data_IF_442299106116
#
_entry.id   IF_442299106116
#
_cell.length_a   1.000
_cell.length_b   1.000
_cell.length_c   1.000
_cell.angle_alpha   90.00
_cell.angle_beta   90.00
_cell.angle_gamma   90.00
#
_symmetry.space_group_name_H-M   'P 1'
#
loop_
_entity.id
_entity.type
_entity.pdbx_description
1 polymer ?
#
# COMPACT_ATOMS: atom_id res chain seq x y z
N UNK A 1 -27.33 20.74 16.34
CA UNK A 1 -27.88 19.50 16.83
C UNK A 1 -28.54 18.83 16.21
N UNK A 2 -28.90 17.13 16.24
CA UNK A 2 -30.03 16.56 15.70
C UNK A 2 -30.43 15.75 16.85
N UNK A 3 -31.72 16.52 16.84
CA UNK A 3 -32.42 15.35 17.93
C UNK A 3 -32.96 14.02 17.93
N UNK A 4 -32.90 12.73 18.85
CA UNK A 4 -33.55 12.00 18.76
C UNK A 4 -34.67 11.51 18.19
N UNK A 5 -35.38 10.64 17.88
CA UNK A 5 -37.29 10.81 18.33
C UNK A 5 -36.98 10.62 19.33
N UNK A 6 -36.99 9.73 20.49
CA UNK A 6 -37.13 9.76 21.52
C UNK A 6 -36.74 10.94 22.64
N UNK A 7 -35.92 11.87 22.25
CA UNK A 7 -35.79 13.39 22.91
C UNK A 7 -36.83 14.52 22.60
N UNK A 8 -37.27 14.15 21.58
CA UNK A 8 -38.12 15.24 20.60
C UNK A 8 -39.65 14.79 21.07
N UNK A 9 -39.88 13.44 21.40
CA UNK A 9 -40.76 13.02 21.96
C UNK A 9 -41.04 13.29 24.10
N UNK A 10 -40.22 12.89 24.06
CA UNK A 10 -39.79 13.81 25.29
C UNK A 10 -40.09 15.42 25.38
N UNK A 11 -39.42 16.07 24.54
CA UNK A 11 -39.95 17.52 24.18
C UNK A 11 -41.43 17.68 24.59
N UNK A 12 -41.74 16.93 23.02
CA UNK A 12 -43.28 17.51 23.26
C UNK A 12 -44.22 17.28 24.71
N UNK A 13 -43.79 16.03 25.69
CA UNK A 13 -44.60 15.41 26.57
C UNK A 13 -44.06 16.77 27.39
N UNK A 14 -42.94 17.27 27.44
CA UNK A 14 -42.59 18.60 28.94
C UNK A 14 -43.01 19.42 28.45
N UNK A 15 -43.53 19.78 27.04
CA UNK A 15 -44.00 21.06 26.74
C UNK A 15 -45.93 20.97 26.76
N UNK A 16 -46.45 19.92 26.66
CA UNK A 16 -47.75 19.69 27.10
C UNK A 16 -48.10 20.32 28.99
N UNK A 17 -47.12 19.13 29.28
CA UNK A 17 -47.59 18.89 30.46
C UNK A 17 -47.16 20.05 31.62
N UNK A 18 -46.17 21.21 31.15
CA UNK A 18 -45.65 22.54 31.57
C UNK A 18 -46.88 23.12 31.67
N UNK A 19 -46.86 23.60 33.14
CA UNK A 19 -47.21 24.82 33.90
C UNK A 19 -47.08 26.29 33.39
N UNK A 20 -45.79 26.38 32.57
CA UNK A 20 -45.41 27.54 31.51
C UNK A 20 -45.89 27.41 30.35
N UNK A 21 -46.17 28.62 29.55
CA UNK A 21 -46.60 28.77 28.31
C UNK A 21 -45.50 28.63 27.56
N UNK A 22 -46.07 27.72 26.24
CA UNK A 22 -44.91 26.91 25.43
C UNK A 22 -43.83 27.63 24.78
N UNK A 23 -43.38 29.32 24.87
CA UNK A 23 -42.86 30.03 24.68
C UNK A 23 -41.33 29.96 25.60
N UNK A 24 -41.82 30.27 27.08
CA UNK A 24 -40.81 30.16 28.76
C UNK A 24 -40.03 28.50 28.14
N UNK A 25 -41.25 27.56 28.17
CA UNK A 25 -41.30 26.05 28.42
C UNK A 25 -39.62 25.81 27.17
N UNK A 26 -40.28 26.23 25.77
CA UNK A 26 -38.74 26.13 24.95
C UNK A 26 -38.02 26.66 24.86
N UNK A 27 -38.02 28.40 25.80
CA UNK A 27 -36.82 28.70 25.92
C UNK A 27 -35.62 28.70 27.05
N UNK A 28 -36.50 27.72 27.64
CA UNK A 28 -35.64 27.16 28.50
C UNK A 28 -35.08 25.82 28.65
N UNK A 29 -35.56 24.98 27.48
CA UNK A 29 -34.99 23.89 26.62
C UNK A 29 -34.03 24.08 25.71
N UNK A 30 -33.85 25.41 25.06
CA UNK A 30 -33.08 25.31 23.99
C UNK A 30 -34.08 25.41 23.05
N UNK A 31 -35.13 25.09 22.91
CA UNK A 31 -35.70 24.68 21.27
C UNK A 31 -36.16 25.99 20.83
N UNK A 32 -36.21 26.06 19.21
CA UNK A 32 -36.22 27.17 18.28
C UNK A 32 -37.98 26.54 18.67
N UNK A 33 -38.54 27.62 18.54
CA UNK A 33 -40.49 27.54 18.10
C UNK A 33 -40.64 26.79 16.75
N UNK A 34 -40.46 27.28 15.52
CA UNK A 34 -40.37 26.97 14.50
C UNK A 34 -39.96 25.11 14.84
N UNK A 35 -39.12 24.69 15.53
CA UNK A 35 -38.44 23.50 15.24
C UNK A 35 -38.92 22.62 15.93
N UNK A 36 -39.46 22.85 17.13
CA UNK A 36 -41.08 22.15 18.00
C UNK A 36 -41.96 22.10 16.98
N UNK A 37 -42.52 22.98 16.57
CA UNK A 37 -44.14 22.92 15.75
C UNK A 37 -44.32 22.10 14.63
N UNK A 38 -42.97 22.03 14.05
CA UNK A 38 -42.56 21.18 12.93
C UNK A 38 -42.47 19.59 13.33
N UNK A 39 -42.05 19.53 14.33
CA UNK A 39 -42.07 18.22 15.17
C UNK A 39 -43.52 17.98 15.78
N UNK A 40 -44.59 18.60 16.36
CA UNK A 40 -45.51 18.46 16.77
C UNK A 40 -46.27 18.11 16.05
N UNK A 41 -46.32 19.50 14.34
CA UNK A 41 -47.32 18.76 13.60
C UNK A 41 -47.20 17.43 12.70
N UNK A 42 -45.91 16.89 12.72
CA UNK A 42 -45.49 15.80 12.59
C UNK A 42 -46.15 14.22 13.43
N UNK A 43 -45.59 14.74 14.54
CA UNK A 43 -46.52 14.00 16.24
C UNK A 43 -47.79 13.94 15.62
N UNK A 44 -48.72 14.68 15.87
CA UNK A 44 -49.99 14.64 15.55
C UNK A 44 -50.88 13.87 14.46
N UNK A 45 -49.90 14.18 13.34
CA UNK A 45 -50.33 13.51 12.06
C UNK A 45 -49.82 11.85 12.09
N UNK A 46 -48.63 11.29 12.79
CA UNK A 46 -48.36 10.18 12.39
C UNK A 46 -47.66 9.79 13.78
N UNK A 47 -48.39 10.02 14.63
CA UNK A 47 -47.97 9.35 16.08
C UNK A 47 -46.38 9.76 16.32
N UNK A 48 -45.58 8.79 17.09
CA UNK A 48 -44.35 8.59 17.56
C UNK A 48 -43.49 8.46 16.35
N UNK A 49 -44.05 7.19 15.75
CA UNK A 49 -43.51 7.46 13.89
C UNK A 49 -42.86 8.25 13.00
N UNK A 50 -43.73 9.55 13.45
CA UNK A 50 -43.83 10.95 13.06
C UNK A 50 -42.68 11.64 13.14
N UNK A 51 -41.56 11.27 14.10
CA UNK A 51 -40.61 11.97 14.91
C UNK A 51 -38.93 10.89 14.09
N UNK A 52 -39.22 10.07 14.04
CA UNK A 52 -38.12 9.78 13.44
C UNK A 52 -37.01 10.19 12.26
N UNK A 53 -35.65 10.38 12.23
CA UNK A 53 -35.20 11.19 11.39
C UNK A 53 -35.20 10.93 9.95
N UNK A 54 -35.73 10.95 9.04
CA UNK A 54 -36.03 10.83 7.77
C UNK A 54 -33.91 11.14 7.46
N UNK A 55 -33.59 10.08 7.10
CA UNK A 55 -32.50 9.91 5.99
C UNK A 55 -33.13 10.28 5.04
N UNK A 56 -32.54 11.37 4.19
CA UNK A 56 -32.66 12.03 2.95
C UNK A 56 -31.13 11.89 2.22
N UNK A 57 -30.63 10.84 2.45
CA UNK A 57 -29.43 10.33 1.67
C UNK A 57 -30.23 9.73 0.20
N UNK A 58 -29.79 9.90 -1.23
CA UNK A 58 -30.13 9.05 -1.96
C UNK A 58 -30.08 7.52 -2.17
N UNK A 59 -31.30 7.21 -2.13
CA UNK A 59 -31.79 5.51 -1.67
C UNK A 59 -31.00 4.92 -2.27
N UNK A 60 -30.21 4.89 -3.69
CA UNK A 60 -29.32 4.52 -3.97
C UNK A 60 -27.93 5.38 -4.90
N UNK A 61 -26.76 5.75 -3.95
CA UNK A 61 -25.52 6.34 -4.74
C UNK A 61 -25.38 5.58 -5.94
N UNK A 62 -25.35 6.30 -7.15
CA UNK A 62 -24.74 5.90 -8.38
C UNK A 62 -23.62 5.08 -8.48
N UNK A 63 -22.99 5.03 -7.54
CA UNK A 63 -21.70 4.10 -7.62
C UNK A 63 -21.65 3.40 -6.00
N UNK A 64 -22.40 2.45 -5.81
CA UNK A 64 -22.87 1.59 -5.07
C UNK A 64 -22.35 0.56 -6.14
N UNK A 65 -21.55 -0.26 -5.19
CA UNK A 65 -20.64 -1.58 -6.12
C UNK A 65 -22.37 -2.81 -6.47
N UNK A 66 -22.70 -3.15 -7.22
CA UNK A 66 -23.36 -4.10 -7.44
C UNK A 66 -23.37 -5.39 -6.15
N UNK A 67 -24.07 -6.25 -5.97
CA UNK A 67 -24.30 -7.01 -4.66
C UNK A 67 -23.10 -8.25 -4.91
N UNK A 68 -22.99 -8.35 -7.09
CA UNK A 68 -21.90 -10.02 -7.47
C UNK A 68 -20.40 -9.48 -7.02
N UNK A 69 -20.24 -8.26 -8.06
CA UNK A 69 -19.33 -7.47 -7.09
C UNK A 69 -18.78 -7.23 -5.69
N UNK A 70 -19.65 -7.47 -5.18
CA UNK A 70 -19.37 -7.28 -3.55
C UNK A 70 -18.66 -8.96 -3.41
N UNK A 71 -19.62 -9.99 -4.01
CA UNK A 71 -19.02 -10.91 -3.00
C UNK A 71 -18.23 -11.96 -3.69
N UNK A 72 -18.14 -11.53 -4.79
CA UNK A 72 -16.70 -12.35 -5.80
C UNK A 72 -15.08 -10.94 -5.45
N UNK A 73 -15.25 -10.12 -4.37
CA UNK A 73 -14.48 -9.40 -3.94
C UNK A 73 -14.03 -9.96 -2.10
N UNK A 74 -15.23 -10.03 -1.50
CA UNK A 74 -15.31 -11.20 -0.55
C UNK A 74 -14.57 -12.44 -0.66
N UNK A 75 -14.75 -13.18 -1.92
CA UNK A 75 -14.52 -14.63 -1.65
C UNK A 75 -12.62 -14.17 -2.07
N UNK A 76 -12.28 -13.17 -3.24
CA UNK A 76 -11.02 -13.10 -3.07
C UNK A 76 -9.96 -12.75 -1.82
N UNK A 77 -11.02 -12.02 -1.21
CA UNK A 77 -9.97 -11.30 0.65
C UNK A 77 -10.15 -12.49 1.27
N UNK A 78 -10.95 -13.70 1.32
CA UNK A 78 -10.44 -15.09 1.89
C UNK A 78 -9.85 -16.18 1.38
N UNK A 79 -9.78 -15.89 -0.01
CA UNK A 79 -8.92 -16.54 -0.85
C UNK A 79 -7.16 -16.27 -0.58
N UNK A 80 -7.11 -14.96 -0.52
CA UNK A 80 -6.00 -14.54 -0.71
C UNK A 80 -5.46 -13.14 0.98
N UNK A 81 -6.08 -14.10 2.45
CA UNK A 81 -6.42 -13.09 3.33
C UNK A 81 -4.59 -12.25 3.74
N UNK A 82 -3.44 -12.33 3.07
CA UNK A 82 -2.54 -11.80 3.36
C UNK A 82 -2.35 -10.51 2.60
N UNK A 83 -3.26 -10.29 1.84
CA UNK A 83 -3.18 -8.83 1.20
C UNK A 83 -4.33 -7.63 1.29
N UNK A 84 -3.73 -6.64 1.36
CA UNK A 84 -3.99 -5.47 1.60
C UNK A 84 -5.39 -5.03 0.64
N UNK A 85 -6.45 -4.12 1.76
CA UNK A 85 -7.44 -3.50 0.85
C UNK A 85 -6.66 -3.19 -0.43
N UNK A 86 -5.59 -2.36 -0.31
CA UNK A 86 -5.16 -1.33 -1.59
C UNK A 86 -4.27 -2.92 -3.04
N UNK A 87 -3.65 -3.62 -2.27
CA UNK A 87 -3.49 -5.27 -3.40
C UNK A 87 -4.64 -5.22 -4.10
N UNK A 88 -5.68 -6.06 -2.58
CA UNK A 88 -7.30 -6.89 -3.29
C UNK A 88 -7.92 -6.27 -4.32
N UNK A 89 -7.88 -4.42 -4.03
CA UNK A 89 -8.21 -3.26 -5.06
C UNK A 89 -7.79 -3.69 -6.38
N UNK A 90 -6.69 -3.64 -6.72
CA UNK A 90 -5.77 -4.00 -7.82
C UNK A 90 -6.10 -5.23 -8.47
N UNK A 91 -5.43 -6.53 -7.46
CA UNK A 91 -5.61 -7.51 -7.97
C UNK A 91 -7.04 -7.87 -8.77
N UNK A 92 -8.44 -7.46 -8.16
CA UNK A 92 -9.81 -7.54 -8.61
C UNK A 92 -10.07 -6.83 -9.58
N UNK A 93 -9.18 -5.39 -10.05
CA UNK A 93 -9.58 -5.00 -11.34
C UNK A 93 -8.42 -5.52 -12.38
N UNK A 94 -7.90 -5.93 -11.88
CA UNK A 94 -6.72 -7.18 -13.32
C UNK A 94 -7.98 -8.08 -13.28
N UNK A 95 -8.10 -9.19 -12.34
CA UNK A 95 -8.44 -10.32 -12.87
C UNK A 95 -10.41 -10.12 -13.03
N UNK A 96 -10.86 -9.39 -12.78
CA UNK A 96 -12.05 -9.02 -13.31
C UNK A 96 -12.48 -8.18 -14.50
N UNK A 97 -11.54 -7.19 -14.74
CA UNK A 97 -11.66 -5.93 -15.73
C UNK A 97 -12.81 -5.24 -14.77
N UNK A 98 -12.53 -4.70 -13.63
CA UNK A 98 -13.59 -4.24 -12.81
C UNK A 98 -13.05 -3.31 -12.29
N UNK A 99 -13.64 -1.63 -12.17
CA UNK A 99 -12.11 -1.04 -11.11
C UNK A 99 -13.48 -0.78 -10.02
N UNK A 100 -12.47 -1.44 -8.42
CA UNK A 100 -13.11 -0.94 -7.50
C UNK A 100 -11.81 -0.29 -6.74
N UNK A 101 -12.45 1.35 -5.65
CA UNK A 101 -11.18 1.98 -5.30
C UNK A 101 -10.98 1.34 -3.56
N UNK A 102 -10.03 1.42 -3.13
CA UNK A 102 -8.92 0.68 -1.83
C UNK A 102 -10.38 1.30 -0.79
N UNK A 103 -10.27 2.48 -0.82
CA UNK A 103 -11.23 3.02 0.51
C UNK A 103 -12.60 2.16 0.34
N UNK A 104 -13.30 1.59 -0.99
CA UNK A 104 -14.35 0.52 -1.07
C UNK A 104 -14.07 -1.00 -1.17
N UNK A 105 -12.75 -1.20 -1.18
CA UNK A 105 -12.51 -2.12 -0.25
C UNK A 105 -12.53 -2.77 1.11
N UNK A 106 -11.55 -1.62 1.55
CA UNK A 106 -11.43 -1.35 2.79
C UNK A 106 -12.88 -1.33 3.49
N UNK A 107 -14.10 -0.56 3.56
CA UNK A 107 -15.22 -0.43 3.83
C UNK A 107 -16.16 -1.66 3.54
N UNK A 108 -15.88 -2.52 2.78
CA UNK A 108 -16.48 -3.47 2.41
C UNK A 108 -15.75 -4.70 3.69
N UNK A 109 -14.36 -5.04 3.50
CA UNK A 109 -13.86 -6.13 4.45
C UNK A 109 -14.27 -5.85 5.83
N UNK A 110 -13.98 -4.31 6.56
CA UNK A 110 -14.32 -3.64 7.71
C UNK A 110 -16.15 -4.04 8.15
N UNK A 111 -16.74 -4.20 6.70
CA UNK A 111 -18.38 -4.67 7.51
C UNK A 111 -18.62 -5.94 7.61
N UNK A 112 -17.56 -6.73 7.20
CA UNK A 112 -17.39 -8.52 7.55
C UNK A 112 -16.90 -8.71 8.31
N UNK A 113 -15.86 -7.81 9.27
CA UNK A 113 -14.80 -8.12 10.23
C UNK A 113 -13.77 -9.30 9.63
N UNK A 114 -13.03 -8.73 8.33
CA UNK A 114 -12.10 -9.19 7.88
C UNK A 114 -11.47 -8.45 7.96
N UNK A 115 -11.00 -7.12 8.09
CA UNK A 115 -9.86 -6.15 8.74
C UNK A 115 -9.15 -6.73 10.04
N UNK A 116 -8.28 -7.24 10.00
CA UNK A 116 -7.64 -8.08 11.60
C UNK A 116 -6.47 -6.61 12.03
N UNK A 117 -6.27 -6.16 11.17
CA UNK A 117 -5.50 -5.45 11.87
C UNK A 117 -5.40 -3.61 11.88
N UNK A 118 -5.07 -2.90 12.93
CA UNK A 118 -5.01 -1.39 12.70
C UNK A 118 -4.31 -0.33 10.93
N UNK A 119 -4.65 -0.32 10.52
CA UNK A 119 -3.97 0.67 9.24
C UNK A 119 -2.86 0.99 9.90
N UNK A 120 -2.06 0.54 8.99
CA UNK A 120 -0.17 0.48 9.29
C UNK A 120 0.12 2.07 8.79
N UNK A 121 -0.17 3.12 9.74
CA UNK A 121 0.66 4.47 9.96
C UNK A 121 1.57 4.70 8.97
N UNK A 122 1.87 4.73 7.88
CA UNK A 122 2.81 4.81 6.64
C UNK A 122 3.64 6.17 7.03
N UNK A 123 4.50 5.97 7.44
CA UNK A 123 5.04 7.69 7.56
C UNK A 123 5.75 7.81 6.05
N UNK A 124 5.11 9.03 5.87
CA UNK A 124 6.20 9.44 4.65
C UNK A 124 7.30 9.21 4.84
N UNK A 125 8.22 8.70 3.78
CA UNK A 125 9.92 9.13 3.86
C UNK A 125 10.05 10.54 3.89
N UNK A 126 10.16 11.96 4.91
CA UNK A 126 10.84 12.41 4.76
C UNK A 126 12.16 12.70 3.38
N UNK A 127 12.23 13.78 2.33
CA UNK A 127 13.55 14.29 1.50
C UNK A 127 13.69 12.71 0.86
N UNK A 128 13.79 12.32 -0.08
CA UNK A 128 13.96 11.81 -1.52
C UNK A 128 15.29 12.36 -1.82
N UNK A 129 16.47 11.16 -2.29
CA UNK A 129 18.25 12.06 -3.07
C UNK A 129 17.91 13.06 -3.73
N UNK A 130 18.75 13.87 -3.92
CA UNK A 130 18.39 15.36 -4.77
C UNK A 130 18.28 14.87 -6.25
N UNK A 131 19.29 13.69 -6.65
CA UNK A 131 19.30 12.98 -8.15
C UNK A 131 18.19 11.88 -8.05
N UNK A 132 16.99 12.34 -8.57
CA UNK A 132 16.48 10.99 -8.46
C UNK A 132 16.85 10.25 -9.84
N UNK A 133 16.64 9.28 -9.77
CA UNK A 133 16.56 8.21 -11.08
C UNK A 133 15.77 8.28 -11.79
N UNK A 134 15.63 8.49 -12.88
CA UNK A 134 14.96 8.45 -14.45
C UNK A 134 14.25 7.06 -14.72
N UNK A 135 15.44 6.61 -14.55
CA UNK A 135 14.99 4.93 -15.58
C UNK A 135 16.19 3.77 -14.81
N UNK A 136 15.56 2.45 -15.19
CA UNK A 136 16.33 1.49 -14.86
C UNK A 136 17.94 1.36 -14.99
N UNK A 137 18.67 0.97 -14.38
CA UNK A 137 19.96 0.92 -14.31
C UNK A 137 20.63 2.25 -14.19
N UNK A 138 20.20 2.95 -13.58
CA UNK A 138 21.10 4.34 -13.70
C UNK A 138 21.86 4.54 -11.94
N UNK A 139 20.91 3.95 -11.25
CA UNK A 139 21.62 3.68 -9.52
C UNK A 139 21.30 2.50 -8.89
N UNK A 140 22.06 1.76 -8.61
CA UNK A 140 22.20 0.65 -7.75
C UNK A 140 22.60 0.65 -6.32
N UNK A 141 20.74 0.36 -5.43
CA UNK A 141 21.46 0.44 -4.26
C UNK A 141 22.08 -0.98 -3.72
N UNK A 142 23.01 -0.99 -2.74
CA UNK A 142 23.71 -2.38 -2.05
C UNK A 142 23.68 -1.95 -0.21
N UNK A 143 23.42 -3.21 0.07
CA UNK A 143 23.29 -3.29 1.60
C UNK A 143 23.94 -4.70 1.91
N UNK A 144 23.82 -5.16 3.08
CA UNK A 144 24.08 -6.09 3.94
C UNK A 144 23.32 -6.54 4.97
N UNK A 145 22.20 -7.12 4.86
CA UNK A 145 21.13 -7.82 5.97
C UNK A 145 21.94 -9.16 6.45
N UNK A 146 21.24 -9.40 7.87
CA UNK A 146 21.98 -10.78 8.41
C UNK A 146 20.83 -11.64 9.19
N UNK A 147 21.01 -13.04 8.61
CA UNK A 147 19.97 -14.19 9.25
C UNK A 147 21.21 -15.10 10.02
N UNK A 148 20.22 -15.35 11.17
CA UNK A 148 20.76 -16.32 12.14
C UNK A 148 20.18 -17.67 11.45
N UNK A 149 21.08 -19.26 11.25
CA UNK A 149 21.19 -20.11 11.34
C UNK A 149 21.22 -21.56 12.26
N UNK A 150 20.07 -21.81 12.88
CA UNK A 150 20.65 -23.01 14.13
C UNK A 150 21.48 -23.88 13.48
N UNK A 151 22.53 -23.76 14.83
CA UNK A 151 23.70 -24.85 14.46
C UNK A 151 24.85 -24.41 13.92
N UNK A 152 24.62 -23.28 13.28
CA UNK A 152 25.73 -22.79 11.85
C UNK A 152 26.08 -21.33 11.64
N UNK A 153 25.16 -20.29 12.90
CA UNK A 153 25.70 -18.84 13.26
C UNK A 153 25.01 -18.11 12.19
N UNK A 154 25.57 -16.97 11.40
CA UNK A 154 25.11 -15.79 10.95
C UNK A 154 25.51 -16.01 9.93
N UNK A 155 24.51 -15.60 8.86
CA UNK A 155 24.90 -15.67 6.90
C UNK A 155 24.24 -14.15 6.83
N UNK A 156 25.03 -13.61 5.92
CA UNK A 156 24.45 -12.33 5.45
C UNK A 156 24.58 -12.20 3.88
N UNK A 157 22.89 -11.14 3.70
CA UNK A 157 22.20 -11.27 2.71
C UNK A 157 22.98 -10.26 1.81
N UNK A 158 23.72 -10.15 0.78
CA UNK A 158 24.24 -9.29 -0.15
C UNK A 158 23.36 -8.94 -0.75
N UNK A 159 22.49 -8.00 -1.50
CA UNK A 159 21.34 -7.56 -2.16
C UNK A 159 22.02 -6.10 -3.30
N UNK A 160 21.32 -6.41 -4.51
CA UNK A 160 21.73 -5.41 -5.18
C UNK A 160 20.18 -5.08 -6.13
N UNK A 161 19.76 -3.84 -5.46
CA UNK A 161 17.94 -3.06 -5.97
C UNK A 161 18.34 -2.05 -6.89
N UNK A 162 18.30 -2.09 -8.01
CA UNK A 162 17.73 -1.32 -8.69
C UNK A 162 16.83 0.21 -8.49
N UNK A 163 17.18 1.30 -7.82
CA UNK A 163 17.12 2.42 -7.28
C UNK A 163 15.11 3.36 -7.69
N UNK A 164 15.40 3.11 -9.64
CA UNK A 164 13.95 3.27 -9.88
C UNK A 164 13.04 2.18 -10.16
N UNK A 165 13.29 1.26 -10.19
CA UNK A 165 12.22 -0.07 -10.11
C UNK A 165 11.62 -0.60 -8.72
N UNK A 166 12.84 -0.53 -7.98
CA UNK A 166 12.95 -1.52 -6.88
C UNK A 166 13.16 -2.54 -7.34
N UNK A 167 13.52 -3.26 -8.32
CA UNK A 167 14.04 -4.64 -8.73
C UNK A 167 15.25 -5.05 -8.05
N UNK A 168 15.13 -6.13 -7.31
CA UNK A 168 15.82 -7.05 -6.66
C UNK A 168 16.80 -7.71 -8.03
N UNK A 169 17.63 -6.90 -8.41
CA UNK A 169 18.35 -7.43 -9.87
C UNK A 169 19.23 -8.87 -9.68
N UNK A 170 19.79 -8.82 -8.22
CA UNK A 170 20.84 -9.89 -8.24
C UNK A 170 20.67 -10.25 -6.28
N UNK A 171 21.08 -10.56 -5.62
CA UNK A 171 21.38 -11.66 -3.91
C UNK A 171 22.18 -12.60 -3.72
N UNK A 172 23.01 -12.78 -3.13
CA UNK A 172 23.58 -14.14 -2.56
C UNK A 172 23.59 -13.93 -0.94
N UNK A 173 23.47 -15.37 -0.54
CA UNK A 173 23.66 -15.72 0.86
C UNK A 173 25.25 -15.54 1.41
N UNK A 174 25.93 -15.19 1.97
CA UNK A 174 27.36 -15.12 2.45
C UNK A 174 27.45 -15.26 3.98
N UNK A 175 28.90 -16.32 4.10
CA UNK A 175 29.24 -16.53 5.33
C UNK A 175 30.08 -14.75 5.89
N UNK A 176 30.27 -14.21 5.53
CA UNK A 176 30.93 -12.88 5.73
C UNK A 176 30.77 -11.61 5.08
N UNK A 177 31.16 -10.68 5.04
CA UNK A 177 30.77 -8.90 4.86
C UNK A 177 31.87 -8.63 4.28
N UNK A 178 32.75 -9.18 3.17
CA UNK A 178 33.66 -8.80 2.43
C UNK A 178 33.46 -8.17 1.16
N UNK A 179 34.26 -7.17 0.60
CA UNK A 179 34.54 -6.84 -0.71
C UNK A 179 34.25 -7.92 -1.76
N UNK A 180 34.83 -9.07 -1.31
CA UNK A 180 34.68 -10.07 -2.32
C UNK A 180 33.25 -10.48 -2.37
N UNK A 181 32.55 -10.60 -1.14
CA UNK A 181 30.87 -10.92 -1.37
C UNK A 181 30.06 -10.25 -2.09
N UNK A 182 30.27 -8.68 -1.96
CA UNK A 182 30.09 -7.59 -2.93
C UNK A 182 29.96 -7.52 -4.12
N UNK A 183 31.68 -7.94 -4.69
CA UNK A 183 31.75 -7.90 -5.92
C UNK A 183 31.27 -9.15 -7.10
N UNK A 184 30.86 -10.31 -6.14
CA UNK A 184 30.80 -11.56 -6.71
C UNK A 184 29.09 -11.05 -6.99
N UNK A 185 28.17 -10.40 -6.01
CA UNK A 185 26.75 -9.89 -6.34
C UNK A 185 26.77 -9.23 -7.13
N UNK A 186 28.06 -8.24 -7.44
CA UNK A 186 27.51 -6.91 -8.73
C UNK A 186 27.99 -7.88 -9.92
N UNK A 187 28.85 -8.91 -9.95
CA UNK A 187 28.67 -9.40 -11.32
C UNK A 187 28.15 -10.48 -11.81
N UNK A 188 27.17 -11.02 -10.85
CA UNK A 188 25.68 -11.45 -10.99
C UNK A 188 24.21 -10.41 -11.37
N UNK A 189 24.32 -9.17 -11.11
CA UNK A 189 23.94 -8.37 -11.42
C UNK A 189 24.05 -7.76 -12.37
N UNK A 190 25.34 -7.87 -13.03
CA UNK A 190 26.07 -6.63 -13.92
C UNK A 190 25.43 -7.84 -15.43
N UNK A 191 25.87 -9.36 -15.41
CA UNK A 191 25.29 -10.29 -16.08
C UNK A 191 23.71 -10.06 -16.50
N UNK A 192 22.88 -10.13 -15.46
CA UNK A 192 21.50 -10.81 -15.12
C UNK A 192 20.69 -9.04 -16.24
N UNK A 193 21.66 -7.92 -15.18
CA UNK A 193 20.65 -7.30 -16.27
C UNK A 193 20.95 -6.74 -17.59
N UNK A 194 22.14 -7.67 -17.94
CA UNK A 194 23.16 -7.38 -19.18
C UNK A 194 23.70 -6.10 -19.43
N UNK A 195 23.97 -5.21 -18.35
CA UNK A 195 25.04 -4.10 -18.11
C UNK A 195 26.59 -4.27 -18.30
N UNK A 196 26.66 -5.75 -18.45
CA UNK A 196 28.00 -6.23 -18.64
C UNK A 196 28.28 -5.84 -20.27
N UNK A 197 27.82 -6.16 -20.73
CA UNK A 197 28.27 -5.62 -22.58
C UNK A 197 28.41 -4.46 -22.57
N UNK A 198 29.64 -4.29 -23.64
CA UNK A 198 30.53 -3.05 -23.39
C UNK A 198 30.23 -2.04 -24.29
N UNK A 199 28.89 -1.73 -25.16
CA UNK A 199 27.92 -0.80 -25.54
C UNK A 199 27.21 -0.08 -25.03
N UNK A 200 27.13 -0.28 -23.60
CA UNK A 200 26.50 0.42 -22.38
C UNK A 200 26.63 2.07 -22.36
N UNK A 201 26.38 3.30 -22.74
CA UNK A 201 26.86 4.40 -22.51
C UNK A 201 27.63 4.53 -21.11
N UNK A 202 26.13 4.10 -20.48
CA UNK A 202 26.31 5.00 -19.06
C UNK A 202 26.53 3.50 -17.92
N UNK A 203 27.35 3.08 -17.29
CA UNK A 203 27.14 2.31 -16.81
C UNK A 203 26.39 2.88 -15.19
N UNK A 204 25.79 1.31 -14.65
CA UNK A 204 25.04 1.65 -13.05
C UNK A 204 26.15 2.64 -11.76
N UNK A 205 25.95 3.45 -11.38
CA UNK A 205 26.59 3.75 -10.36
C UNK A 205 25.83 3.42 -8.92
N UNK A 206 27.10 2.96 -8.68
CA UNK A 206 26.49 2.26 -6.88
C UNK A 206 26.36 3.06 -5.87
N UNK A 207 25.50 2.91 -4.79
CA UNK A 207 25.01 3.60 -3.59
C UNK A 207 25.00 2.86 -2.64
N UNK A 208 26.19 2.95 -1.63
CA UNK A 208 26.33 1.92 -0.62
C UNK A 208 26.00 2.93 0.71
N UNK A 209 26.12 2.46 1.96
CA UNK A 209 26.91 3.02 3.29
C UNK A 209 27.94 3.15 3.45
N UNK A 210 28.65 3.29 4.56
CA UNK A 210 30.07 3.60 4.81
C UNK A 210 30.91 2.29 5.34
N UNK A 211 29.87 1.09 5.44
CA UNK A 211 30.62 0.15 6.08
C UNK A 211 32.14 -0.11 5.66
N UNK A 212 32.77 -1.26 6.12
CA UNK A 212 33.95 -1.57 5.84
C UNK A 212 34.32 -2.24 4.63
N UNK A 213 33.28 -2.93 4.18
CA UNK A 213 33.60 -3.84 2.91
C UNK A 213 32.79 -2.59 1.54
N UNK A 214 33.13 -1.48 1.81
CA UNK A 214 32.32 -0.69 0.50
C UNK A 214 33.33 0.50 1.26
N UNK A 215 34.04 0.91 1.93
CA UNK A 215 35.25 1.86 1.61
C UNK A 215 36.64 0.90 1.34
N UNK A 216 36.62 -0.10 0.66
CA UNK A 216 37.83 -1.06 0.55
C UNK A 216 38.59 -0.35 -0.29
N UNK A 217 39.89 -0.61 -0.46
CA UNK A 217 40.07 -0.09 -1.77
C UNK A 217 40.14 -1.58 -3.31
N UNK A 218 40.03 -2.75 -2.71
CA UNK A 218 39.86 -3.32 -3.65
C UNK A 218 38.10 -3.17 -4.22
N UNK A 219 37.23 -2.99 -3.32
CA UNK A 219 35.77 -2.98 -4.46
C UNK A 219 35.94 -1.21 -5.08
N UNK A 220 36.70 -0.72 -4.88
CA UNK A 220 37.33 1.02 -5.49
C UNK A 220 37.91 0.41 -6.79
N UNK A 221 38.58 -0.65 -6.43
CA UNK A 221 39.77 -0.75 -7.86
C UNK A 221 38.37 -1.56 -9.08
N UNK A 222 38.29 -2.45 -8.64
CA UNK A 222 37.08 -3.51 -8.86
C UNK A 222 36.21 -2.60 -10.07
N UNK A 223 35.11 -2.26 -9.20
CA UNK A 223 34.38 -0.72 -9.82
C UNK A 223 35.00 -0.04 -10.66
N UNK A 224 36.28 0.89 -10.48
CA UNK A 224 36.63 1.57 -11.92
C UNK A 224 37.28 -0.04 -12.81
N UNK A 225 37.15 -0.98 -12.41
CA UNK A 225 37.47 -1.82 -13.78
C UNK A 225 36.66 -1.90 -14.53
N UNK A 226 35.28 -2.20 -13.83
CA UNK A 226 34.27 -2.07 -14.80
C UNK A 226 33.42 -0.96 -15.42
N UNK A 227 33.99 0.42 -15.15
CA UNK A 227 33.26 1.34 -15.22
C UNK A 227 32.50 2.17 -14.71
N UNK A 228 32.31 1.55 -13.12
CA UNK A 228 31.01 1.99 -12.44
C UNK A 228 31.16 3.44 -11.73
N UNK A 229 30.19 4.36 -11.27
CA UNK A 229 30.72 4.94 -10.50
C UNK A 229 30.23 4.70 -8.96
N UNK A 230 31.03 5.49 -8.02
CA UNK A 230 30.69 5.05 -6.51
C UNK A 230 30.26 6.22 -6.51
N UNK A 231 28.78 6.34 -5.08
CA UNK A 231 28.42 7.22 -4.57
C UNK A 231 27.99 6.39 -3.33
N UNK A 232 28.55 7.50 -2.09
CA UNK A 232 28.50 6.77 -0.44
C UNK A 232 27.09 7.57 -0.05
N UNK A 233 26.75 7.24 0.67
CA UNK A 233 25.68 7.77 1.79
C UNK A 233 26.33 8.99 2.58
N UNK A 234 26.47 10.25 2.76
CA UNK A 234 27.28 11.49 3.61
C UNK A 234 26.70 10.60 5.19
N UNK A 235 27.85 10.84 5.91
CA UNK A 235 27.56 10.15 7.38
C UNK A 235 26.51 10.64 8.22
N UNK A 236 25.81 10.17 8.75
CA UNK A 236 24.42 10.64 9.45
C UNK A 236 23.12 10.98 8.48
N UNK A 237 23.15 10.63 7.18
CA UNK A 237 21.57 10.48 6.83
C UNK A 237 21.25 9.26 6.50
N UNK A 238 20.93 8.90 6.77
CA UNK A 238 20.05 6.98 6.97
C UNK A 238 19.55 7.30 5.39
N UNK A 239 18.56 8.15 5.26
CA UNK A 239 17.54 8.60 4.34
C UNK A 239 17.90 8.29 2.84
N UNK A 240 19.13 7.80 2.70
CA UNK A 240 19.92 7.89 0.93
C UNK A 240 19.74 6.85 0.75
N UNK A 241 19.66 5.61 2.21
CA UNK A 241 19.48 3.83 1.62
C UNK A 241 18.02 3.48 1.59
N UNK A 242 16.78 4.27 2.37
CA UNK A 242 15.66 4.08 2.49
C UNK A 242 14.80 3.08 1.86
N UNK A 243 15.06 3.03 0.14
CA UNK A 243 15.02 1.55 -0.44
C UNK A 243 15.20 0.62 0.02
N UNK A 244 15.85 0.38 0.45
CA UNK A 244 16.98 -0.76 0.19
C UNK A 244 16.74 -1.58 1.90
N UNK A 245 16.65 -0.55 2.57
CA UNK A 245 16.02 -0.80 4.45
C UNK A 245 14.71 -1.15 4.18
N UNK A 246 13.66 -0.50 3.45
CA UNK A 246 12.08 -1.11 3.62
C UNK A 246 12.36 -2.21 3.15
N UNK A 247 13.39 -2.76 2.07
CA UNK A 247 13.59 -4.26 1.34
C UNK A 247 13.65 -5.35 2.78
N UNK A 248 15.18 -4.61 3.21
CA UNK A 248 15.11 -5.56 4.06
C UNK A 248 14.26 -5.79 4.96
N UNK A 249 13.67 -5.27 5.77
CA UNK A 249 12.65 -4.64 7.01
C UNK A 249 11.39 -6.18 6.37
N UNK A 250 10.80 -5.62 4.72
CA UNK A 250 9.92 -6.35 4.37
C UNK A 250 10.49 -7.81 4.34
N UNK A 251 11.31 -8.45 3.95
CA UNK A 251 12.71 -9.34 3.87
C UNK A 251 12.29 -10.06 5.54
N UNK A 252 12.65 -9.27 6.51
CA UNK A 252 12.69 -10.12 7.83
C UNK A 252 11.54 -10.56 7.89
N UNK A 253 10.14 -9.42 7.81
CA UNK A 253 9.40 -9.53 8.51
C UNK A 253 8.52 -10.63 7.96
N UNK A 254 8.94 -11.50 6.72
CA UNK A 254 8.38 -12.80 6.11
C UNK A 254 9.33 -14.22 6.77
N UNK A 255 10.79 -13.77 6.41
CA UNK A 255 11.38 -14.88 6.66
C UNK A 255 11.94 -15.14 8.04
N UNK A 256 11.72 -13.88 8.89
CA UNK A 256 11.88 -14.44 10.49
C UNK A 256 10.67 -14.86 10.82
N UNK A 257 9.37 -14.93 10.22
CA UNK A 257 8.62 -15.96 10.96
C UNK A 257 9.37 -17.40 11.21
N UNK A 258 9.94 -17.75 10.71
CA UNK A 258 10.49 -19.57 10.55
C UNK A 258 12.13 -19.28 11.12
N UNK A 259 12.05 -20.78 11.79
CA UNK A 259 13.10 -20.93 12.14
C UNK A 259 13.97 -21.65 10.94
N UNK A 260 15.43 -21.54 10.93
CA UNK A 260 15.96 -21.99 10.28
C UNK A 260 17.38 -22.64 10.38
N UNK A 261 17.05 -24.20 9.70
CA UNK A 261 17.99 -24.92 10.67
C UNK A 261 19.32 -25.69 9.49
N UNK A 262 18.91 -25.22 8.12
CA UNK A 262 19.98 -25.38 7.10
C UNK A 262 19.81 -24.39 6.60
N UNK A 263 21.14 -23.59 6.23
CA UNK A 263 21.18 -22.56 5.35
C UNK A 263 21.09 -22.89 3.98
N UNK A 264 20.64 -23.99 3.37
CA UNK A 264 20.11 -24.10 2.01
C UNK A 264 18.36 -23.81 1.86
N UNK A 265 17.81 -23.93 3.46
CA UNK A 265 15.85 -23.26 3.86
C UNK A 265 16.05 -22.07 4.02
N UNK A 266 17.23 -21.56 4.07
CA UNK A 266 17.01 -20.06 4.46
C UNK A 266 17.22 -19.52 2.88
N UNK A 267 17.87 -20.13 2.34
CA UNK A 267 18.61 -19.57 0.88
C UNK A 267 17.40 -19.80 -0.07
N UNK A 268 16.51 -21.21 0.03
CA UNK A 268 15.23 -20.99 -1.04
C UNK A 268 14.14 -20.42 0.10
N UNK A 269 14.00 -19.94 1.25
CA UNK A 269 13.22 -19.10 1.89
C UNK A 269 13.26 -17.69 0.96
N UNK A 270 14.13 -16.96 1.23
CA UNK A 270 14.97 -15.51 0.45
C UNK A 270 14.53 -15.96 -0.98
N UNK A 271 14.73 -16.72 -1.81
CA UNK A 271 14.82 -16.69 -2.91
C UNK A 271 13.32 -17.16 -3.71
N UNK A 272 12.51 -17.61 -2.83
CA UNK A 272 10.74 -17.42 -3.06
C UNK A 272 10.67 -16.11 -2.53
N UNK A 273 10.64 -15.42 -1.58
CA UNK A 273 10.61 -13.82 -0.63
C UNK A 273 10.95 -13.02 -2.21
N UNK A 274 11.93 -12.85 -2.92
CA UNK A 274 12.65 -12.18 -3.67
C UNK A 274 11.73 -12.80 -5.31
N UNK A 275 11.33 -13.43 -5.54
CA UNK A 275 10.80 -13.89 -6.67
C UNK A 275 9.14 -13.41 -6.67
N UNK A 276 8.38 -13.36 -5.12
CA UNK A 276 7.34 -12.70 -4.95
C UNK A 276 7.05 -11.23 -4.81
N UNK A 277 8.52 -10.73 -4.32
CA UNK A 277 8.63 -9.26 -3.85
C UNK A 277 8.85 -8.49 -5.68
N UNK A 278 9.41 -8.75 -6.53
CA UNK A 278 9.38 -8.55 -8.01
C UNK A 278 8.41 -8.97 -8.53
N UNK A 279 7.42 -9.94 -8.74
CA UNK A 279 7.14 -10.24 -9.65
C UNK A 279 5.59 -10.06 -8.90
N UNK A 280 4.94 -9.98 -7.90
CA UNK A 280 3.25 -10.46 -7.30
C UNK A 280 3.20 -9.12 -6.30
N UNK A 281 4.30 -8.33 -6.01
CA UNK A 281 3.72 -7.65 -4.69
C UNK A 281 3.91 -6.24 -5.67
N UNK A 282 2.70 -5.68 -5.14
CA UNK A 282 2.75 -4.34 -5.78
C UNK A 282 2.88 -3.16 -4.45
N UNK A 283 3.77 -1.82 -5.32
CA UNK A 283 4.41 -1.31 -4.59
C UNK A 283 3.63 0.05 -4.81
N UNK A 284 3.31 0.79 -3.92
CA UNK A 284 2.29 2.32 -3.91
C UNK A 284 2.89 2.93 -4.38
N UNK A 285 4.69 3.19 -4.40
CA UNK A 285 5.54 4.38 -4.96
C UNK A 285 5.89 4.36 -5.89
N UNK A 286 5.43 3.01 -6.80
CA UNK A 286 5.42 2.47 -8.37
C UNK A 286 4.20 2.59 -9.02
N UNK A 287 2.78 3.30 -8.43
CA UNK A 287 1.60 3.87 -8.82
C UNK A 287 0.83 1.91 -9.10
N UNK A 288 1.18 1.23 -7.74
CA UNK A 288 1.01 -0.14 -7.95
C UNK A 288 1.00 -1.14 -8.74
N UNK A 289 1.89 -1.09 -9.20
CA UNK A 289 2.51 -1.94 -10.11
C UNK A 289 3.85 -3.02 -9.67
N UNK A 290 4.13 -3.94 -9.88
CA UNK A 290 5.02 -5.02 -9.79
C UNK A 290 6.22 -4.13 -9.91
N UNK A 291 7.86 -4.66 -9.11
CA UNK A 291 9.07 -3.75 -9.76
C UNK A 291 9.36 -4.56 -10.77
N UNK A 292 9.33 -5.79 -11.38
CA UNK A 292 9.50 -6.40 -12.41
C UNK A 292 8.93 -5.66 -13.49
N UNK A 293 7.43 -5.18 -13.73
CA UNK A 293 7.14 -4.80 -14.31
C UNK A 293 7.76 -3.09 -14.86
N UNK A 294 7.82 -2.45 -14.06
CA UNK A 294 8.41 -1.14 -13.95
C UNK A 294 10.10 -1.78 -14.87
N UNK A 295 11.05 -2.53 -14.18
CA UNK A 295 11.92 -2.76 -14.88
C UNK A 295 11.94 -3.55 -16.26
N UNK A 296 11.24 -3.74 -16.41
CA UNK A 296 11.22 -4.45 -17.75
C UNK A 296 10.08 -3.56 -18.52
N UNK A 297 9.80 -2.53 -18.43
CA UNK A 297 9.39 -1.54 -19.14
C UNK A 297 7.45 -2.01 -19.44
N UNK A 298 7.22 -2.36 -18.89
CA UNK A 298 5.58 -2.59 -18.90
C UNK A 298 4.51 -1.95 -17.97
N UNK A 299 5.08 -1.10 -16.93
CA UNK A 299 4.23 -0.01 -16.04
C UNK A 299 3.56 0.78 -16.97
N UNK A 300 4.02 1.40 -17.96
CA UNK A 300 2.89 2.24 -18.45
C UNK A 300 1.95 1.39 -19.14
N UNK A 301 2.15 0.75 -19.76
CA UNK A 301 1.03 -0.16 -20.05
C UNK A 301 -0.05 -0.68 -19.45
N UNK A 302 0.35 -1.12 -18.52
CA UNK A 302 -0.87 -1.34 -17.25
C UNK A 302 -1.53 -0.18 -16.87
N UNK A 303 -0.49 1.04 -16.29
CA UNK A 303 -1.63 1.86 -15.65
C UNK A 303 -2.88 2.30 -16.92
N UNK A 304 -2.08 2.33 -18.19
CA UNK A 304 -3.08 2.91 -18.89
C UNK A 304 -3.94 1.82 -18.84
N UNK A 305 -3.91 0.83 -19.21
CA UNK A 305 -4.73 -0.31 -18.96
C UNK A 305 -5.97 0.15 -17.79
N UNK A 306 -5.25 0.11 -17.06
CA UNK A 306 -6.03 0.20 -15.61
C UNK A 306 -6.85 1.51 -15.92
N UNK A 307 -6.24 2.74 -16.37
CA UNK A 307 -7.67 3.87 -16.30
C UNK A 307 -8.48 3.81 -17.81
N UNK A 308 -8.47 2.53 -18.62
CA UNK A 308 -9.66 2.23 -19.44
C UNK A 308 -10.26 1.47 -18.63
N UNK A 309 -10.21 0.83 -17.96
CA UNK A 309 -10.64 -0.20 -17.02
C UNK A 309 -11.47 0.66 -16.25
N UNK A 310 -10.91 1.68 -15.57
CA UNK A 310 -11.87 2.63 -14.70
C UNK A 310 -12.81 3.47 -15.08
N UNK A 311 -12.49 3.77 -16.01
CA UNK A 311 -13.36 5.05 -17.02
C UNK A 311 -14.37 4.20 -17.48
N UNK A 312 -13.91 2.79 -17.93
CA UNK A 312 -15.71 2.21 -18.37
C UNK A 312 -16.33 1.60 -17.42
N UNK A 313 -15.72 1.25 -16.26
CA UNK A 313 -16.53 1.12 -14.96
C UNK A 313 -17.24 2.48 -14.72
N UNK A 314 -16.96 3.13 -14.51
CA UNK A 314 -17.54 4.65 -14.18
C UNK A 314 -18.86 4.86 -14.81
N UNK A 315 -18.35 4.77 -16.08
CA UNK A 315 -19.35 4.81 -17.38
C UNK A 315 -20.38 4.12 -17.28
N UNK A 316 -20.61 2.35 -17.23
CA UNK A 316 -21.02 1.60 -16.46
C UNK A 316 -21.93 1.59 -15.66
N UNK A 317 -21.56 2.16 -14.59
CA UNK A 317 -22.48 2.45 -13.34
C UNK A 317 -23.08 3.66 -13.34
N UNK A 318 -22.88 4.49 -13.79
CA UNK A 318 -23.50 6.13 -14.74
C UNK A 318 -24.75 5.72 -14.92
N UNK A 319 -24.52 5.00 -16.16
CA UNK A 319 -25.65 4.43 -16.79
C UNK A 319 -26.49 3.81 -16.49
N UNK A 320 -26.46 2.23 -15.68
CA UNK A 320 -27.14 1.69 -14.99
C UNK A 320 -27.75 2.68 -14.00
N UNK A 321 -27.30 3.81 -13.41
CA UNK A 321 -28.03 4.03 -12.34
C UNK A 321 -28.76 4.81 -12.95
N UNK A 322 -28.85 5.76 -14.14
CA UNK A 322 -29.61 6.41 -15.01
C UNK A 322 -31.02 5.56 -15.53
N UNK A 323 -30.53 3.73 -16.01
CA UNK A 323 -31.92 3.55 -16.70
C UNK A 323 -32.72 2.71 -15.26
N UNK A 324 -32.16 2.59 -13.81
CA UNK A 324 -32.98 2.34 -12.48
C UNK A 324 -33.71 3.57 -11.94
N UNK A 325 -33.63 4.46 -12.37
CA UNK A 325 -33.86 5.78 -11.62
C UNK A 325 -35.25 6.50 -12.92
N UNK A 326 -35.42 5.85 -14.09
CA UNK A 326 -36.24 5.99 -15.13
C UNK A 326 -37.53 5.54 -14.52
#
# INVERSE_FOLDING_TARGET
MRYAADEKLEIIRLVENSHLGVKRTLDKLGVARPTFYRWYARYLARGEAGLNNRYRGPARPWNRLPEEVRGKLIELALEEPELSPRELAVRFTHAQGYYVSESTVYRLLKAHDLITSPAFVVIKAANEFKDKTTGVNQLWQTDFTYFKVLGWGWFYLSTILDDYSRYIIAWRLCTTMQAADVTQTLEVALRVSGCQSARVEHKPRLLSDNGPCYISQELAHWLKGQGMGHVRGAPNHPQTQGKIERWHQSLKNCVLLEHYYLPGDLEQSVGEFVAYYNHQRYHESLSNVTPADVYFGRGEAILEERRKIKEKTIQSRRLQHQLETV
#
